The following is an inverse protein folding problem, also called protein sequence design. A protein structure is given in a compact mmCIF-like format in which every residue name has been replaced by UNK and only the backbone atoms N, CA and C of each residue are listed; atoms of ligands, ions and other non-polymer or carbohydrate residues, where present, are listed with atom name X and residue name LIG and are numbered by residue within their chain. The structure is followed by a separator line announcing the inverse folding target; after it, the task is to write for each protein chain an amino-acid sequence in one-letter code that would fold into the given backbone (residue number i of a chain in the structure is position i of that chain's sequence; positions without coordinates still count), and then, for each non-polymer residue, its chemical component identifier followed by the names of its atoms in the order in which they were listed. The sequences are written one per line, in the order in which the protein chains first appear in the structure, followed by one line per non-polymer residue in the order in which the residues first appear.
data_IF_924055630049
#
_entry.id   IF_924055630049
#
_cell.length_a   1.000
_cell.length_b   1.000
_cell.length_c   1.000
_cell.angle_alpha   90.00
_cell.angle_beta   90.00
_cell.angle_gamma   90.00
#
_symmetry.space_group_name_H-M   'P 1'
#
loop_
_entity.id
_entity.type
_entity.pdbx_description
1 polymer ?
#
# COMPACT_ATOMS: atom_id res chain seq x y z
N UNK A 1 -22.91 -19.30 -31.04
CA UNK A 1 -22.05 -20.07 -30.46
C UNK A 1 -20.74 -19.32 -29.75
N UNK A 2 -19.69 -19.11 -30.99
CA UNK A 2 -18.52 -18.91 -30.45
C UNK A 2 -18.70 -17.05 -30.06
N UNK A 3 -19.67 -16.43 -30.60
CA UNK A 3 -19.39 -14.71 -29.79
C UNK A 3 -19.26 -14.79 -28.86
N UNK A 4 -20.50 -15.54 -27.92
CA UNK A 4 -20.45 -15.74 -26.79
C UNK A 4 -19.29 -16.09 -25.63
N UNK A 5 -18.79 -17.16 -26.08
CA UNK A 5 -17.21 -17.73 -25.74
C UNK A 5 -16.42 -16.68 -25.67
N UNK A 6 -16.18 -16.33 -26.47
CA UNK A 6 -14.74 -14.93 -26.52
C UNK A 6 -15.21 -13.96 -25.45
N UNK A 7 -16.73 -13.26 -25.63
CA UNK A 7 -17.08 -12.20 -24.33
C UNK A 7 -16.93 -12.13 -22.74
N UNK A 8 -17.10 -14.06 -22.65
CA UNK A 8 -16.50 -14.38 -21.59
C UNK A 8 -15.43 -14.30 -21.32
N UNK A 9 -14.64 -15.03 -22.03
CA UNK A 9 -12.88 -14.77 -21.48
C UNK A 9 -12.41 -13.70 -22.35
N UNK A 10 -12.97 -12.51 -22.84
CA UNK A 10 -12.65 -10.82 -22.66
C UNK A 10 -13.10 -10.71 -21.51
N UNK A 11 -13.79 -10.81 -20.56
CA UNK A 11 -14.22 -10.22 -19.39
C UNK A 11 -13.16 -10.37 -18.25
N UNK A 12 -12.86 -12.15 -18.30
CA UNK A 12 -12.17 -12.77 -17.08
C UNK A 12 -11.02 -12.21 -17.56
N UNK A 13 -10.33 -11.89 -18.89
CA UNK A 13 -8.92 -11.42 -18.82
C UNK A 13 -8.62 -10.06 -18.10
N UNK A 14 -9.95 -9.03 -18.28
CA UNK A 14 -9.79 -7.72 -17.75
C UNK A 14 -9.78 -7.52 -16.35
N UNK A 15 -10.78 -8.90 -15.53
CA UNK A 15 -11.16 -8.77 -14.05
C UNK A 15 -9.80 -9.34 -13.51
N UNK A 16 -8.97 -10.20 -13.82
CA UNK A 16 -7.77 -10.39 -13.96
C UNK A 16 -6.57 -9.46 -13.70
N UNK A 17 -6.81 -8.10 -15.12
CA UNK A 17 -5.82 -7.43 -14.69
C UNK A 17 -6.04 -6.69 -13.69
N UNK A 18 -7.18 -6.07 -13.16
CA UNK A 18 -7.60 -5.21 -12.33
C UNK A 18 -7.04 -5.68 -10.92
N UNK A 19 -7.39 -7.20 -10.40
CA UNK A 19 -7.18 -8.31 -9.31
C UNK A 19 -5.59 -7.97 -9.77
N UNK A 20 -4.76 -8.06 -10.57
CA UNK A 20 -3.53 -8.64 -10.01
C UNK A 20 -2.43 -6.80 -9.85
N UNK A 21 -3.29 -5.75 -10.32
CA UNK A 21 -2.44 -4.25 -10.18
C UNK A 21 -3.30 -4.08 -8.59
N UNK A 22 -4.41 -4.73 -8.36
CA UNK A 22 -4.44 -4.08 -7.19
C UNK A 22 -3.61 -5.07 -5.60
N UNK A 23 -3.46 -6.42 -6.22
CA UNK A 23 -2.44 -6.88 -5.56
C UNK A 23 -0.57 -7.02 -5.47
N UNK A 24 -0.49 -5.71 -6.53
CA UNK A 24 0.86 -5.25 -6.77
C UNK A 24 0.49 -4.20 -5.72
N UNK A 25 -0.57 -3.23 -6.28
CA UNK A 25 -0.37 -1.77 -4.59
C UNK A 25 -0.36 -2.22 -3.63
N UNK A 26 -1.01 -3.43 -3.20
CA UNK A 26 -1.53 -3.84 -1.54
C UNK A 26 -0.17 -4.37 -1.14
N UNK A 27 0.74 -5.13 -2.19
CA UNK A 27 1.72 -5.67 -2.04
C UNK A 27 3.00 -5.04 -1.65
N UNK A 28 3.18 -3.88 -2.78
CA UNK A 28 4.63 -2.89 -3.16
C UNK A 28 4.11 -1.80 -1.39
N UNK A 29 2.90 -1.41 -1.76
CA UNK A 29 2.63 -0.13 -1.11
C UNK A 29 2.01 0.01 0.23
N UNK A 30 1.55 -1.34 0.38
CA UNK A 30 0.92 -1.58 1.67
C UNK A 30 1.56 -2.05 2.23
N UNK A 31 2.02 -3.24 2.09
CA UNK A 31 2.73 -4.38 3.20
C UNK A 31 4.42 -4.18 2.97
N UNK A 32 4.90 -3.91 1.76
CA UNK A 32 6.38 -3.93 2.16
C UNK A 32 6.76 -2.64 2.97
N UNK A 33 6.06 -1.05 2.33
CA UNK A 33 6.23 0.04 2.80
C UNK A 33 6.05 -0.03 4.33
N UNK A 34 5.31 -0.79 5.33
CA UNK A 34 4.97 -1.65 6.27
C UNK A 34 6.91 -1.87 6.84
N UNK A 35 6.79 -2.92 6.13
CA UNK A 35 7.45 -3.57 6.97
C UNK A 35 9.07 -2.99 6.75
N UNK A 36 9.41 -2.53 5.69
CA UNK A 36 10.70 -1.94 5.33
C UNK A 36 10.94 -0.43 5.66
N UNK A 37 9.92 0.20 5.69
CA UNK A 37 10.18 1.80 6.14
C UNK A 37 9.37 1.88 7.98
N UNK A 38 8.17 2.07 7.71
CA UNK A 38 7.31 2.02 8.89
C UNK A 38 7.54 1.30 9.93
N UNK A 39 8.12 -0.04 10.18
CA UNK A 39 8.79 -0.97 11.21
C UNK A 39 9.84 0.01 11.65
N UNK A 40 10.84 -0.78 10.88
CA UNK A 40 12.10 0.38 11.10
C UNK A 40 11.90 1.22 11.90
N UNK A 41 11.37 2.65 11.66
CA UNK A 41 11.19 3.82 12.01
C UNK A 41 10.31 3.52 13.14
N UNK A 42 9.26 3.19 13.51
CA UNK A 42 8.98 2.93 14.74
C UNK A 42 9.84 2.04 15.87
N UNK A 43 10.30 1.09 15.60
CA UNK A 43 11.49 0.61 16.00
C UNK A 43 12.68 1.40 16.95
N UNK A 44 13.01 2.72 15.76
CA UNK A 44 14.04 2.97 16.39
C UNK A 44 13.12 4.30 17.29
N UNK A 45 12.26 4.99 17.05
CA UNK A 45 11.52 6.09 18.32
C UNK A 45 11.36 5.33 19.56
N UNK A 46 11.09 3.80 19.38
CA UNK A 46 11.02 3.00 20.80
C UNK A 46 12.20 2.73 21.34
N UNK A 47 13.48 3.08 20.48
CA UNK A 47 14.26 2.54 22.12
C UNK A 47 15.16 4.33 21.86
N UNK A 48 14.22 5.24 21.90
CA UNK A 48 14.91 6.40 22.22
C UNK A 48 14.44 7.20 23.42
N UNK A 49 15.28 7.74 24.50
CA UNK A 49 14.85 8.18 25.51
C UNK A 49 14.58 9.55 25.93
N UNK A 50 13.06 9.49 26.66
CA UNK A 50 12.80 10.77 26.35
C UNK A 50 12.86 12.03 27.15
N UNK A 51 12.36 13.38 26.69
CA UNK A 51 13.48 14.85 27.72
C UNK A 51 14.59 15.16 26.92
N UNK A 52 15.27 13.82 25.74
CA UNK A 52 16.45 14.46 25.53
C UNK A 52 16.33 15.13 24.22
N UNK A 53 17.55 15.99 24.18
CA UNK A 53 17.61 16.84 23.07
C UNK A 53 17.31 15.98 21.56
N UNK A 54 18.23 14.75 21.56
CA UNK A 54 18.55 13.70 20.87
C UNK A 54 16.98 13.66 20.31
N UNK A 55 16.02 12.82 21.09
CA UNK A 55 14.93 12.21 21.24
C UNK A 55 14.11 13.28 20.74
N UNK A 56 13.68 14.85 21.13
CA UNK A 56 13.49 15.23 20.13
C UNK A 56 13.76 16.01 18.94
N UNK A 57 14.73 15.82 18.52
CA UNK A 57 15.38 15.49 17.11
C UNK A 57 14.77 14.70 16.24
N UNK A 58 15.06 13.00 16.56
CA UNK A 58 14.38 12.24 16.65
C UNK A 58 12.94 12.19 16.31
N UNK A 59 11.61 12.47 16.70
CA UNK A 59 10.95 12.59 17.05
C UNK A 59 10.09 14.08 15.85
N UNK A 60 11.13 14.91 15.44
CA UNK A 60 10.68 16.09 14.51
C UNK A 60 10.96 15.30 12.97
N UNK A 61 12.14 14.58 12.95
CA UNK A 61 12.06 14.00 11.66
C UNK A 61 11.50 12.98 11.50
N UNK A 62 10.97 11.70 12.66
CA UNK A 62 10.60 10.55 12.31
C UNK A 62 8.83 11.22 11.82
N UNK A 63 8.34 12.43 13.02
CA UNK A 63 7.12 13.23 12.52
C UNK A 63 6.84 12.90 10.73
N UNK A 64 7.62 13.95 10.52
CA UNK A 64 7.38 14.54 9.16
C UNK A 64 7.61 12.96 7.39
N UNK A 65 8.78 11.99 8.27
CA UNK A 65 8.87 10.86 7.03
C UNK A 65 7.54 10.00 7.26
N UNK A 66 7.30 9.99 8.50
CA UNK A 66 6.48 8.87 9.44
C UNK A 66 5.23 9.39 8.31
N UNK A 67 4.72 10.66 8.52
CA UNK A 67 3.36 10.79 7.61
C UNK A 67 3.76 11.06 6.58
N UNK A 68 4.27 11.57 6.01
CA UNK A 68 4.50 11.14 4.20
C UNK A 68 4.47 9.25 3.61
N UNK A 69 5.36 8.37 4.51
CA UNK A 69 5.09 7.57 4.39
C UNK A 69 3.66 6.58 4.63
N UNK A 70 3.20 7.45 5.53
CA UNK A 70 1.89 6.69 5.63
C UNK A 70 0.81 7.06 4.70
N UNK A 71 0.89 8.46 4.08
CA UNK A 71 0.20 9.26 2.99
C UNK A 71 0.46 8.22 1.73
N UNK A 72 1.63 7.41 1.10
CA UNK A 72 2.05 6.66 0.48
C UNK A 72 1.33 5.23 0.53
N UNK A 73 1.20 4.52 2.04
CA UNK A 73 0.48 3.31 1.77
C UNK A 73 -0.95 3.62 1.90
N UNK A 74 -1.57 4.94 2.23
CA UNK A 74 -2.88 5.06 2.16
C UNK A 74 -3.50 5.17 0.50
N UNK A 75 -2.75 6.01 -0.42
CA UNK A 75 -2.98 5.78 -1.44
C UNK A 75 -2.53 4.93 -2.13
N UNK A 76 -1.74 3.73 -1.85
CA UNK A 76 -1.67 2.73 -2.51
C UNK A 76 -2.92 1.96 -1.83
N UNK A 77 -2.86 1.67 -0.88
CA UNK A 77 -4.24 0.56 -0.47
C UNK A 77 -5.94 1.36 -1.25
N UNK A 78 -5.98 2.63 -1.36
CA UNK A 78 -6.94 2.93 -2.00
C UNK A 78 -7.05 2.88 -3.40
N UNK A 79 -5.87 2.45 -4.18
CA UNK A 79 -5.88 2.35 -5.51
C UNK A 79 -5.74 0.71 -5.81
N UNK A 80 -5.72 -0.09 -4.49
CA UNK A 80 -5.77 -1.36 -4.44
C UNK A 80 -7.05 -2.19 -4.25
N UNK A 81 -7.84 -1.32 -3.42
CA UNK A 81 -8.84 -1.30 -2.85
C UNK A 81 -10.12 -1.08 -4.34
N UNK A 82 -9.79 -0.14 -4.97
CA UNK A 82 -10.43 0.65 -6.22
C UNK A 82 -10.31 -0.88 -7.31
N UNK A 83 -9.27 -1.43 -7.50
CA UNK A 83 -8.42 -2.11 -8.49
C UNK A 83 -9.34 -3.49 -8.29
N UNK A 84 -9.04 -3.72 -6.76
CA UNK A 84 -9.96 -4.90 -6.42
C UNK A 84 -12.00 -4.98 -6.50
N UNK A 85 -12.02 -3.91 -6.69
CA UNK A 85 -14.00 -3.48 -6.79
C UNK A 85 -14.16 -3.41 -7.88
N UNK A 86 -12.87 -3.19 -9.09
CA UNK A 86 -13.43 -3.43 -10.22
C UNK A 86 -13.18 -4.75 -10.80
N UNK A 87 -11.77 -5.32 -10.00
CA UNK A 87 -12.08 -6.49 -10.78
C UNK A 87 -12.90 -7.56 -10.40
N UNK A 88 -13.75 -7.47 -9.19
CA UNK A 88 -14.72 -8.43 -9.13
C UNK A 88 -16.30 -7.89 -9.27
N UNK A 89 -15.97 -6.80 -10.18
CA UNK A 89 -17.59 -6.26 -10.71
C UNK A 89 -17.30 -6.55 -12.11
N UNK A 90 -17.01 -6.76 -12.91
CA UNK A 90 -16.01 -7.04 -14.30
C UNK A 90 -16.68 -8.71 -14.17
#
# INVERSE_FOLDING_TARGET
MKIGFKMVTLIDCIAARYILAGSVFYILGGLIVTIAVNVPMNDALATAHPGTPEATKLWASYLTNWTAWNHVRTVACLASTVSYALGLAL
#
